data_IF_368588354696
#
_entry.id   IF_368588354696
#
_cell.length_a   1.000
_cell.length_b   1.000
_cell.length_c   1.000
_cell.angle_alpha   90.00
_cell.angle_beta   90.00
_cell.angle_gamma   90.00
#
_symmetry.space_group_name_H-M   'P 1'
#
loop_
_entity.id
_entity.type
_entity.pdbx_description
1 polymer ?
#
# COMPACT_ATOMS: atom_id res chain seq x y z
N UNK A 1 27.89 -32.34 52.92
CA UNK A 1 26.47 -31.57 52.51
C UNK A 1 27.26 -30.79 51.32
N UNK A 2 26.74 -31.09 50.13
CA UNK A 2 26.86 -30.36 48.40
C UNK A 2 27.90 -30.86 47.77
N UNK A 3 27.54 -30.94 46.18
CA UNK A 3 28.41 -31.39 45.91
C UNK A 3 28.42 -30.67 44.10
N UNK A 4 29.24 -30.31 43.18
CA UNK A 4 29.36 -29.93 42.10
C UNK A 4 29.37 -28.66 42.02
N UNK A 5 30.50 -28.27 41.02
CA UNK A 5 30.24 -27.36 39.68
C UNK A 5 30.86 -27.88 38.79
N UNK A 6 30.26 -27.60 37.49
CA UNK A 6 30.70 -28.85 36.47
C UNK A 6 31.63 -27.69 35.55
N UNK A 7 32.56 -28.36 34.72
CA UNK A 7 33.30 -27.63 33.57
C UNK A 7 32.51 -28.09 32.45
N UNK A 8 32.89 -27.11 31.17
CA UNK A 8 32.32 -26.79 29.92
C UNK A 8 31.41 -25.98 29.77
N UNK A 9 31.28 -25.35 28.83
CA UNK A 9 32.05 -24.74 27.40
C UNK A 9 30.77 -23.63 26.78
N UNK A 10 32.14 -23.42 25.95
CA UNK A 10 31.22 -22.26 24.63
C UNK A 10 29.73 -22.61 23.97
N UNK A 11 29.26 -22.04 24.27
CA UNK A 11 27.97 -21.47 22.66
C UNK A 11 27.23 -20.05 22.82
N UNK A 12 28.20 -19.30 21.85
CA UNK A 12 27.18 -18.18 21.72
C UNK A 12 25.75 -18.04 20.69
N UNK A 13 24.70 -18.44 21.28
CA UNK A 13 23.30 -18.35 20.80
C UNK A 13 22.81 -17.68 20.97
N UNK A 14 23.43 -16.01 20.68
CA UNK A 14 22.25 -15.25 20.33
C UNK A 14 21.57 -15.48 19.52
N UNK A 15 20.45 -16.11 19.86
CA UNK A 15 18.88 -16.74 19.06
C UNK A 15 18.55 -15.44 19.09
N UNK A 16 18.87 -14.52 17.38
CA UNK A 16 17.74 -13.35 17.37
C UNK A 16 16.37 -13.74 17.25
N UNK A 17 15.77 -13.60 18.12
CA UNK A 17 14.59 -13.67 18.28
C UNK A 17 13.51 -13.08 17.00
N UNK A 18 13.12 -13.74 16.09
CA UNK A 18 12.66 -13.31 14.50
C UNK A 18 11.65 -11.77 15.10
N UNK A 19 12.43 -11.11 14.11
CA UNK A 19 11.90 -9.82 14.01
C UNK A 19 10.26 -9.78 13.19
N UNK A 20 9.08 -9.69 14.05
CA UNK A 20 7.82 -9.94 13.81
C UNK A 20 7.73 -8.50 12.98
N UNK A 21 7.57 -8.96 11.49
CA UNK A 21 6.95 -8.50 10.80
C UNK A 21 5.53 -7.97 10.82
N UNK A 22 5.04 -7.28 11.96
CA UNK A 22 3.60 -6.70 11.47
C UNK A 22 3.63 -6.09 10.20
N UNK A 23 2.74 -6.68 9.56
CA UNK A 23 2.40 -6.30 7.99
C UNK A 23 1.44 -5.39 8.56
N UNK A 24 1.50 -4.25 8.64
CA UNK A 24 0.36 -2.92 9.18
C UNK A 24 -0.20 -3.21 7.48
N UNK A 25 -1.46 -3.60 7.63
CA UNK A 25 -2.20 -3.36 6.41
C UNK A 25 -2.75 -1.83 6.63
N UNK A 26 -1.98 -1.62 5.46
CA UNK A 26 -2.17 -0.29 5.33
C UNK A 26 -3.86 0.06 5.49
N UNK A 27 -4.19 1.23 6.15
CA UNK A 27 -5.87 1.04 6.22
C UNK A 27 -6.41 1.49 4.27
N UNK A 28 -7.03 0.08 3.89
CA UNK A 28 -7.37 0.49 2.46
C UNK A 28 -7.84 1.98 2.33
N UNK A 29 -8.00 2.76 1.98
CA UNK A 29 -8.35 4.13 1.53
C UNK A 29 -9.84 3.75 1.19
N UNK A 30 -10.67 4.70 1.42
CA UNK A 30 -12.09 4.47 1.41
C UNK A 30 -12.76 3.49 0.15
N UNK A 31 -13.63 2.89 -0.11
CA UNK A 31 -13.97 1.85 -0.91
C UNK A 31 -14.56 3.22 -2.22
N UNK A 32 -14.58 3.37 -3.31
CA UNK A 32 -14.87 4.06 -4.47
C UNK A 32 -15.87 2.61 -4.37
N UNK A 33 -17.07 3.52 -3.96
CA UNK A 33 -18.25 3.00 -5.24
C UNK A 33 -18.16 3.36 -6.28
N UNK A 34 -18.60 1.71 -7.18
CA UNK A 34 -18.59 1.35 -8.46
C UNK A 34 -19.38 2.50 -9.55
N UNK A 35 -20.33 2.98 -8.73
CA UNK A 35 -21.50 3.75 -9.39
C UNK A 35 -20.45 5.64 -9.20
N UNK A 36 -19.86 5.36 -8.49
CA UNK A 36 -18.74 7.26 -8.86
C UNK A 36 -17.87 6.93 -9.69
N UNK A 37 -17.36 5.66 -10.25
CA UNK A 37 -16.65 5.52 -11.25
C UNK A 37 -17.45 5.26 -12.56
N UNK A 38 -18.69 4.63 -12.79
CA UNK A 38 -18.77 4.72 -14.19
C UNK A 38 -19.58 5.84 -14.23
N UNK A 39 -19.75 7.38 -13.44
CA UNK A 39 -20.23 8.23 -13.54
C UNK A 39 -19.14 8.97 -14.49
N UNK A 40 -17.90 8.66 -13.88
CA UNK A 40 -16.51 9.27 -14.37
C UNK A 40 -16.38 9.02 -16.23
N UNK A 41 -17.47 7.91 -16.82
CA UNK A 41 -17.61 7.57 -17.70
C UNK A 41 -16.05 6.11 -17.88
N UNK A 42 -16.25 5.58 -19.72
CA UNK A 42 -15.98 4.36 -19.83
C UNK A 42 -14.27 3.78 -19.49
N UNK A 43 -13.56 5.33 -19.91
CA UNK A 43 -12.54 5.72 -19.84
C UNK A 43 -11.63 5.60 -18.07
N UNK A 44 -11.94 6.18 -17.20
CA UNK A 44 -12.35 5.84 -15.93
C UNK A 44 -12.59 4.73 -15.39
N UNK A 45 -13.89 3.92 -15.64
CA UNK A 45 -14.22 2.21 -15.59
C UNK A 45 -13.42 1.34 -16.42
N UNK A 46 -12.28 1.42 -17.80
CA UNK A 46 -11.47 0.97 -17.60
C UNK A 46 -10.35 0.81 -16.88
N UNK A 47 -9.55 1.79 -16.50
CA UNK A 47 -8.53 2.09 -16.17
C UNK A 47 -8.93 1.47 -14.33
N UNK A 48 -9.86 1.66 -14.15
CA UNK A 48 -10.50 1.33 -12.46
C UNK A 48 -10.75 -0.52 -12.50
N UNK A 49 -10.73 -0.98 -13.46
CA UNK A 49 -10.74 -2.57 -13.84
C UNK A 49 -9.38 -2.41 -14.12
N UNK A 50 -8.45 -2.00 -14.28
CA UNK A 50 -7.00 -2.30 -14.16
C UNK A 50 -6.37 -2.33 -13.14
N UNK A 51 -6.44 -1.23 -12.44
CA UNK A 51 -6.40 -0.89 -11.12
C UNK A 51 -6.80 -2.10 -10.20
N UNK A 52 -8.27 -2.67 -9.80
CA UNK A 52 -8.25 -4.11 -9.37
C UNK A 52 -7.42 -4.58 -9.46
N UNK A 53 -7.27 -5.41 -10.63
CA UNK A 53 -6.57 -6.65 -10.91
C UNK A 53 -5.58 -6.56 -10.83
N UNK A 54 -4.44 -5.29 -10.46
CA UNK A 54 -3.06 -5.06 -10.33
C UNK A 54 -2.76 -5.53 -9.65
N UNK A 55 -1.73 -6.38 -8.97
CA UNK A 55 -1.16 -6.97 -7.80
C UNK A 55 -0.23 -6.20 -7.08
N UNK A 56 0.21 -6.29 -5.90
CA UNK A 56 1.00 -5.39 -4.87
C UNK A 56 0.53 -4.22 -4.98
N UNK A 57 1.41 -2.89 -4.06
CA UNK A 57 0.86 -1.95 -3.60
C UNK A 57 0.77 -1.13 -5.00
N UNK A 58 -0.60 -0.38 -4.54
CA UNK A 58 -1.49 0.43 -5.70
C UNK A 58 -2.37 1.41 -4.62
N UNK A 59 -2.41 2.33 -5.87
CA UNK A 59 -3.41 3.71 -5.22
C UNK A 59 -4.59 4.46 -6.71
N UNK A 60 -5.59 4.47 -6.13
CA UNK A 60 -6.24 5.09 -7.09
C UNK A 60 -6.57 6.73 -6.46
N UNK A 61 -6.63 7.91 -6.98
CA UNK A 61 -6.81 9.02 -7.36
C UNK A 61 -8.28 9.52 -8.20
N UNK A 62 -8.86 10.26 -7.08
CA UNK A 62 -10.02 10.94 -8.07
C UNK A 62 -9.64 12.73 -7.09
N UNK A 63 -10.16 13.48 -8.57
CA UNK A 63 -9.81 14.78 -8.06
C UNK A 63 -11.18 15.28 -8.27
N UNK A 64 -12.15 16.53 -7.45
CA UNK A 64 -13.38 17.15 -7.91
C UNK A 64 -13.40 17.50 -8.91
N UNK A 65 -14.44 17.21 -10.07
CA UNK A 65 -14.36 17.18 -11.50
C UNK A 65 -14.25 16.10 -11.80
N UNK A 66 -13.93 15.01 -11.58
CA UNK A 66 -14.08 13.66 -12.30
C UNK A 66 -12.73 13.31 -12.86
N UNK A 67 -11.38 13.64 -12.73
CA UNK A 67 -9.98 13.81 -13.11
C UNK A 67 -9.76 12.35 -12.36
N UNK A 68 -8.69 11.56 -12.53
CA UNK A 68 -8.39 10.40 -12.05
C UNK A 68 -7.10 10.14 -12.50
N UNK A 69 -6.17 9.40 -11.56
CA UNK A 69 -4.82 8.88 -11.79
C UNK A 69 -5.03 7.34 -10.89
N UNK A 70 -4.01 6.39 -11.48
CA UNK A 70 -3.63 5.22 -10.61
C UNK A 70 -2.12 4.47 -10.90
N UNK A 71 -1.79 3.87 -9.62
CA UNK A 71 -0.27 3.90 -9.68
C UNK A 71 -0.91 2.35 -9.18
N UNK A 72 0.13 1.38 -9.56
CA UNK A 72 0.17 -0.12 -9.21
C UNK A 72 1.75 -0.46 -9.46
N UNK A 73 2.10 -1.77 -8.55
CA UNK A 73 3.53 -2.21 -8.68
C UNK A 73 3.99 -1.68 -7.72
N UNK A 74 4.06 -0.70 -6.85
CA UNK A 74 5.09 0.17 -5.99
C UNK A 74 5.73 -0.67 -5.02
N UNK A 75 6.59 0.00 -4.37
CA UNK A 75 7.30 -0.83 -3.65
C UNK A 75 6.72 -1.00 -2.18
N UNK A 76 6.08 0.52 -1.96
CA UNK A 76 5.16 0.14 -0.35
C UNK A 76 3.50 1.17 -1.04
N UNK A 77 2.68 0.96 -0.05
CA UNK A 77 1.42 1.68 -0.08
C UNK A 77 1.67 3.70 -0.71
N UNK A 78 2.23 3.36 0.30
CA UNK A 78 2.64 5.15 0.53
C UNK A 78 3.22 5.73 -0.82
N UNK A 79 4.18 5.09 -1.83
CA UNK A 79 5.06 5.30 -2.88
C UNK A 79 3.55 5.05 -4.11
N UNK A 80 2.49 4.35 -3.83
CA UNK A 80 1.64 4.09 -4.69
C UNK A 80 1.22 5.53 -5.02
N UNK A 81 0.53 5.70 -3.60
CA UNK A 81 -0.38 7.04 -3.20
C UNK A 81 0.06 8.24 -3.41
N UNK A 82 1.45 8.49 -3.75
CA UNK A 82 2.36 9.49 -3.55
C UNK A 82 2.56 9.58 -5.66
N UNK A 83 2.86 8.58 -6.14
CA UNK A 83 3.05 8.38 -7.37
C UNK A 83 1.35 8.39 -8.29
N UNK A 84 0.56 8.37 -7.46
CA UNK A 84 -1.14 8.30 -8.14
C UNK A 84 -1.13 10.02 -8.01
N UNK A 85 -1.09 10.50 -7.00
CA UNK A 85 -1.06 12.23 -6.83
C UNK A 85 -0.45 12.96 -7.58
N UNK A 86 1.08 12.50 -7.49
CA UNK A 86 1.94 13.29 -8.81
C UNK A 86 1.42 12.74 -10.20
N UNK A 87 0.44 12.22 -11.03
CA UNK A 87 0.49 11.80 -12.32
C UNK A 87 -1.26 12.81 -12.10
N UNK A 88 -1.95 12.63 -11.03
CA UNK A 88 -3.27 13.45 -11.12
C UNK A 88 -3.34 14.60 -10.90
N UNK A 89 -2.00 15.68 -10.23
CA UNK A 89 -1.89 17.05 -10.12
C UNK A 89 -1.76 17.82 -11.49
N UNK A 90 -1.64 17.23 -12.33
CA UNK A 90 -1.19 18.38 -14.07
C UNK A 90 -2.78 18.16 -14.48
N UNK A 91 -3.35 17.06 -14.04
CA UNK A 91 -4.89 16.97 -14.45
C UNK A 91 -6.09 18.10 -13.77
N UNK A 92 -5.07 18.35 -12.30
CA UNK A 92 -6.20 19.14 -11.84
C UNK A 92 -5.79 20.07 -10.93
N UNK A 93 -6.61 21.23 -11.25
CA UNK A 93 -6.54 22.73 -10.04
C UNK A 93 -6.58 22.09 -9.13
N UNK A 94 -7.43 21.12 -8.16
CA UNK A 94 -7.68 20.83 -7.16
C UNK A 94 -6.96 19.66 -6.56
N UNK A 95 -6.88 19.47 -4.96
CA UNK A 95 -6.03 18.09 -4.84
C UNK A 95 -7.02 16.89 -4.87
N UNK A 96 -6.10 15.92 -5.32
CA UNK A 96 -6.62 14.38 -5.53
C UNK A 96 -6.79 14.14 -4.44
N UNK A 97 -7.74 13.07 -4.09
CA UNK A 97 -7.82 12.34 -2.60
C UNK A 97 -7.56 11.13 -3.21
N UNK A 98 -6.77 10.17 -2.44
CA UNK A 98 -5.93 8.88 -2.84
C UNK A 98 -7.82 7.93 -2.51
N UNK A 99 -7.68 6.89 -2.92
CA UNK A 99 -9.25 5.96 -2.62
C UNK A 99 -8.75 4.34 -2.68
#
# INVERSE_FOLDING_TARGET
MIRFFATTAFLPTFIILFLSAATAAAKAPDTISSDTISSMGPAAVADYRRYRAARGNKAFVIAPGGVWAAKSGARTAEKAIAGAILLCRPLSRVNCIPY
#
